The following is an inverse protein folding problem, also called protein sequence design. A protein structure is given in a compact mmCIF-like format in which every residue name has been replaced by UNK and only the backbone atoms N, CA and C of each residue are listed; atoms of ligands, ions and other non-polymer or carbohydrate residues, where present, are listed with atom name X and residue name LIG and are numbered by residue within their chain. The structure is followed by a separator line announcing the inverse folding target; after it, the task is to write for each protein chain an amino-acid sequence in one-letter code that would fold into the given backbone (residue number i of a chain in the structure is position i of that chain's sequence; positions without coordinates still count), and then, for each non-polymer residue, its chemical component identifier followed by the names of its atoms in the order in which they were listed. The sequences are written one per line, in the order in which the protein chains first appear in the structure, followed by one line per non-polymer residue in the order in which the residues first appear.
data_IF_162153024575
#
_entry.id   IF_162153024575
#
_cell.length_a   1.000
_cell.length_b   1.000
_cell.length_c   1.000
_cell.angle_alpha   90.00
_cell.angle_beta   90.00
_cell.angle_gamma   90.00
#
_symmetry.space_group_name_H-M   'P 1'
#
loop_
_entity.id
_entity.type
_entity.pdbx_description
1 polymer ?
#
# COMPACT_ATOMS: atom_id res chain seq x y z
N UNK A 1 10.65 -1.36 10.12
CA UNK A 1 9.15 -0.50 9.81
C UNK A 1 7.92 -0.92 10.72
N UNK A 2 8.05 0.55 11.02
CA UNK A 2 6.63 0.61 12.51
C UNK A 2 5.50 0.42 11.72
N UNK A 3 4.20 0.04 12.04
CA UNK A 3 2.36 -0.20 11.99
C UNK A 3 2.26 0.66 12.89
N UNK A 4 1.45 1.56 12.02
CA UNK A 4 0.97 2.51 12.33
C UNK A 4 -0.94 2.31 12.16
N UNK A 5 -1.58 2.70 12.82
CA UNK A 5 -2.99 2.20 12.93
C UNK A 5 -4.28 3.59 13.00
N UNK A 6 -4.51 4.43 11.88
CA UNK A 6 -5.45 5.35 12.07
C UNK A 6 -7.18 5.30 12.04
N UNK A 7 -7.51 6.11 12.32
CA UNK A 7 -9.00 6.07 12.35
C UNK A 7 -9.14 7.05 10.72
N UNK A 8 -9.68 7.14 9.74
CA UNK A 8 -9.68 7.69 8.71
C UNK A 8 -11.32 8.18 8.50
N UNK A 9 -11.55 9.64 8.28
CA UNK A 9 -13.16 9.42 7.73
C UNK A 9 -13.80 10.36 9.01
N UNK A 10 -15.24 10.34 8.88
CA UNK A 10 -15.96 10.54 10.12
C UNK A 10 -17.30 9.83 9.96
N UNK A 11 -17.73 9.99 10.91
CA UNK A 11 -19.12 9.27 11.09
C UNK A 11 -19.78 7.75 10.70
N UNK A 12 -20.20 7.46 9.72
CA UNK A 12 -20.67 6.21 9.45
C UNK A 12 -19.82 5.62 8.42
N UNK A 13 -18.72 6.56 7.52
CA UNK A 13 -17.94 6.28 6.76
C UNK A 13 -16.23 6.13 7.41
N UNK A 14 -16.20 5.89 8.87
CA UNK A 14 -15.13 5.89 9.19
C UNK A 14 -14.61 4.80 9.30
N UNK A 15 -13.37 4.36 9.10
CA UNK A 15 -12.46 3.32 8.83
C UNK A 15 -11.20 3.20 9.23
N UNK A 16 -10.22 2.11 9.58
CA UNK A 16 -9.36 2.08 10.23
C UNK A 16 -7.64 1.77 9.18
N UNK A 17 -7.27 2.65 8.76
CA UNK A 17 -5.54 2.37 8.01
C UNK A 17 -4.99 1.79 8.41
N UNK A 18 -3.94 0.97 7.92
CA UNK A 18 -3.21 0.47 8.63
C UNK A 18 -2.06 0.80 7.95
N UNK A 19 -0.95 1.25 7.86
CA UNK A 19 0.36 1.58 7.53
C UNK A 19 1.98 1.06 7.71
N UNK A 20 2.89 1.15 7.15
CA UNK A 20 4.18 1.22 7.33
C UNK A 20 4.82 2.56 7.96
N UNK A 21 5.08 3.29 9.00
CA UNK A 21 6.40 4.39 8.40
C UNK A 21 7.11 3.79 9.25
N UNK A 22 8.43 4.46 8.58
CA UNK A 22 9.61 4.84 8.33
C UNK A 22 9.95 5.91 9.35
N UNK A 23 10.69 5.66 10.08
CA UNK A 23 11.43 6.71 11.05
C UNK A 23 12.32 7.52 11.29
N UNK A 24 13.21 6.99 10.27
CA UNK A 24 14.59 7.34 10.03
C UNK A 24 14.51 9.30 9.24
N UNK A 25 14.95 9.78 9.49
CA UNK A 25 14.89 11.07 9.10
C UNK A 25 14.11 12.29 8.95
N UNK A 26 13.74 12.20 9.89
CA UNK A 26 12.44 13.55 10.44
C UNK A 26 11.53 13.81 9.24
N UNK A 27 11.15 12.36 7.98
CA UNK A 27 10.19 12.22 7.31
C UNK A 27 9.14 11.79 7.88
N UNK A 28 7.90 11.76 7.93
CA UNK A 28 6.79 11.72 7.99
C UNK A 28 6.09 11.13 6.88
N UNK A 29 6.79 9.57 6.38
CA UNK A 29 6.37 8.83 5.01
C UNK A 29 5.40 7.89 6.08
N UNK A 30 4.57 7.33 5.44
CA UNK A 30 3.63 6.43 5.09
C UNK A 30 3.76 5.46 3.62
N UNK A 31 4.19 4.19 4.15
CA UNK A 31 3.77 2.91 3.22
C UNK A 31 2.72 1.98 3.12
N UNK A 32 1.83 1.73 2.04
CA UNK A 32 1.50 1.40 1.88
C UNK A 32 2.60 -0.49 2.02
N UNK A 33 1.63 -1.36 2.84
CA UNK A 33 2.69 -2.81 3.31
C UNK A 33 1.51 -4.16 2.78
N UNK A 34 0.26 -3.77 1.94
CA UNK A 34 -0.25 -5.11 1.58
C UNK A 34 0.36 -6.13 0.65
N UNK A 35 1.40 -5.61 -0.49
CA UNK A 35 2.44 -6.12 -1.08
C UNK A 35 3.65 -6.96 -0.31
N UNK A 36 3.98 -6.72 1.37
CA UNK A 36 4.66 -7.10 1.89
C UNK A 36 4.37 -8.65 1.98
N UNK A 37 6.04 -9.66 2.12
CA UNK A 37 5.66 -10.97 2.44
C UNK A 37 5.42 -10.90 4.10
N UNK A 38 4.35 -12.06 4.71
CA UNK A 38 3.81 -12.36 5.75
C UNK A 38 4.93 -12.01 6.72
N UNK A 39 6.07 -13.28 6.61
CA UNK A 39 7.10 -13.29 7.28
C UNK A 39 7.48 -11.78 7.49
N UNK A 40 7.64 -10.84 6.75
CA UNK A 40 8.35 -9.56 7.32
C UNK A 40 7.43 -8.83 7.89
N UNK A 41 5.99 -8.90 7.56
CA UNK A 41 5.04 -8.39 8.24
C UNK A 41 4.95 -8.66 9.80
N UNK A 42 5.12 -9.81 9.69
CA UNK A 42 4.69 -10.61 11.77
C UNK A 42 6.15 -9.66 12.44
N UNK A 43 6.98 -9.50 11.88
CA UNK A 43 8.38 -8.99 12.36
C UNK A 43 8.43 -7.22 12.63
N UNK A 44 7.37 -6.97 11.96
CA UNK A 44 7.37 -5.58 11.81
C UNK A 44 6.67 -4.88 13.71
N UNK A 45 7.38 -4.11 14.09
CA UNK A 45 6.78 -3.06 15.40
C UNK A 45 5.98 -2.11 15.52
N UNK A 46 4.85 -2.17 16.54
CA UNK A 46 3.97 -1.82 16.67
C UNK A 46 4.16 -0.43 17.01
N UNK A 47 3.35 0.90 17.05
CA UNK A 47 4.02 2.30 17.20
C UNK A 47 3.11 2.18 18.47
N UNK A 48 4.08 2.77 19.78
CA UNK A 48 4.20 2.41 21.20
C UNK A 48 2.39 3.05 21.03
N UNK A 49 1.98 4.25 20.58
CA UNK A 49 1.16 5.36 20.59
C UNK A 49 -0.18 4.41 20.54
N UNK A 50 0.13 3.58 19.45
CA UNK A 50 -1.36 2.75 19.27
C UNK A 50 -1.40 1.84 20.25
N UNK A 51 -0.09 0.97 20.68
CA UNK A 51 -0.35 0.34 22.36
C UNK A 51 -0.97 0.45 22.90
N UNK A 52 -1.01 1.98 23.21
CA UNK A 52 -1.55 3.08 24.49
C UNK A 52 -3.08 3.02 24.33
N UNK A 53 -3.55 3.27 23.09
CA UNK A 53 -4.89 3.44 22.67
C UNK A 53 -5.72 2.29 21.89
N UNK A 54 -5.36 0.77 21.64
CA UNK A 54 -6.07 -0.13 21.01
C UNK A 54 -5.79 -0.91 22.35
N UNK A 55 -6.25 -2.41 22.38
CA UNK A 55 -6.33 -3.71 22.46
C UNK A 55 -5.07 -4.04 21.58
N UNK A 56 -4.61 -5.41 22.27
CA UNK A 56 -3.86 -6.51 21.30
C UNK A 56 -4.63 -7.06 20.58
N UNK A 57 -5.87 -7.51 21.26
CA UNK A 57 -6.97 -7.99 19.51
C UNK A 57 -7.63 -7.22 18.61
N UNK A 58 -7.81 -5.87 19.03
CA UNK A 58 -8.01 -5.05 17.92
C UNK A 58 -7.03 -4.24 17.05
N UNK A 59 -5.97 -4.82 17.40
CA UNK A 59 -4.46 -4.59 16.69
C UNK A 59 -4.48 -5.65 16.13
N UNK A 60 -4.52 -6.75 16.54
CA UNK A 60 -4.21 -7.83 15.53
C UNK A 60 -5.20 -7.77 14.91
N UNK A 61 -6.74 -8.01 14.82
CA UNK A 61 -7.78 -8.18 13.96
C UNK A 61 -7.45 -6.87 12.68
N UNK A 62 -6.80 -5.62 12.83
CA UNK A 62 -6.86 -4.82 11.82
C UNK A 62 -5.77 -5.36 10.99
N UNK A 63 -4.55 -5.72 11.68
CA UNK A 63 -3.24 -6.18 10.79
C UNK A 63 -3.74 -7.42 10.20
N UNK A 64 -4.58 -8.45 10.70
CA UNK A 64 -5.08 -9.49 9.62
C UNK A 64 -5.91 -9.02 8.67
N UNK A 65 -6.83 -7.96 9.27
CA UNK A 65 -7.44 -7.51 7.39
C UNK A 65 -6.66 -6.85 6.83
N UNK A 66 -5.43 -6.46 7.12
CA UNK A 66 -4.78 -5.48 5.93
C UNK A 66 -3.96 -6.53 4.74
N UNK A 67 -3.55 -7.56 6.38
CA UNK A 67 -2.61 -8.55 5.21
C UNK A 67 -3.30 -9.60 4.88
N UNK A 68 -4.58 -9.57 4.29
CA UNK A 68 -5.77 -10.00 3.53
C UNK A 68 -6.08 -9.19 2.29
N UNK A 69 -6.03 -8.08 2.74
CA UNK A 69 -6.73 -6.83 2.03
C UNK A 69 -6.94 -7.31 0.50
N UNK A 70 -8.29 -7.62 0.09
CA UNK A 70 -8.60 -7.66 -1.43
C UNK A 70 -8.63 -9.51 -1.58
N UNK A 71 -8.45 -10.17 0.17
CA UNK A 71 -8.84 -11.62 -0.05
C UNK A 71 -7.36 -12.43 -0.74
N UNK A 72 -6.10 -11.81 -0.85
CA UNK A 72 -5.00 -12.15 -1.20
C UNK A 72 -4.58 -13.02 -0.19
N UNK A 73 -4.04 -14.61 -0.96
CA UNK A 73 -3.20 -15.09 -0.01
C UNK A 73 -1.43 -14.76 -0.11
N UNK A 74 -0.53 -15.50 0.88
CA UNK A 74 0.64 -15.29 0.31
C UNK A 74 1.38 -15.25 -0.97
N UNK A 75 0.67 -16.68 -1.46
CA UNK A 75 1.02 -16.60 -2.75
C UNK A 75 0.55 -15.86 -3.81
N UNK A 76 -0.69 -15.54 -3.29
CA UNK A 76 -0.87 -14.40 -4.45
C UNK A 76 -0.15 -12.97 -4.74
N UNK A 77 0.02 -12.68 -3.61
CA UNK A 77 0.89 -11.30 -2.90
C UNK A 77 2.17 -11.46 -3.64
N UNK A 78 2.69 -12.92 -3.34
CA UNK A 78 4.63 -12.94 -4.12
C UNK A 78 3.89 -13.14 -5.94
N UNK A 79 3.24 -13.46 -6.61
CA UNK A 79 2.34 -13.36 -7.74
C UNK A 79 2.39 -11.92 -8.34
N UNK A 80 1.61 -11.07 -8.09
CA UNK A 80 1.49 -9.73 -8.10
C UNK A 80 2.67 -9.04 -7.75
N UNK A 81 3.21 -9.05 -6.98
CA UNK A 81 5.06 -8.20 -6.63
C UNK A 81 5.38 -8.86 -7.92
N UNK A 82 6.01 -10.43 -8.29
CA UNK A 82 7.14 -10.17 -9.54
C UNK A 82 6.19 -10.18 -10.73
N UNK A 83 4.76 -9.85 -10.89
CA UNK A 83 4.68 -9.19 -11.96
C UNK A 83 4.90 -7.80 -12.32
N UNK A 84 4.90 -6.72 -11.09
CA UNK A 84 5.16 -5.55 -11.31
C UNK A 84 6.64 -5.42 -11.09
N UNK A 85 7.31 -6.21 -10.49
CA UNK A 85 9.28 -6.35 -10.68
C UNK A 85 9.27 -6.67 -12.45
N UNK A 86 8.82 -7.63 -12.51
CA UNK A 86 9.11 -8.19 -14.08
C UNK A 86 8.77 -6.13 -15.02
N UNK A 87 7.29 -5.97 -15.02
CA UNK A 87 6.73 -4.66 -15.73
C UNK A 87 7.81 -3.63 -15.31
N UNK A 88 8.74 -3.52 -14.24
CA UNK A 88 9.33 -2.35 -14.06
C UNK A 88 10.68 -2.47 -14.87
N UNK A 89 11.12 -4.26 -15.00
CA UNK A 89 12.32 -4.56 -15.87
C UNK A 89 12.31 -4.28 -17.30
N UNK A 90 10.97 -4.50 -17.48
CA UNK A 90 11.03 -4.23 -18.85
C UNK A 90 10.29 -3.16 -19.67
N UNK A 91 10.37 -2.02 -18.68
CA UNK A 91 10.53 -0.61 -18.96
C UNK A 91 12.04 -0.48 -19.30
N UNK A 92 12.43 -0.57 -17.96
CA UNK A 92 13.96 0.06 -17.99
C UNK A 92 14.86 -0.46 -18.73
N UNK A 93 14.57 -1.91 -19.42
CA UNK A 93 15.64 -2.62 -20.58
C UNK A 93 14.85 -1.99 -21.90
N UNK A 94 13.33 -1.13 -21.93
CA UNK A 94 12.90 -0.87 -23.00
C UNK A 94 12.40 -1.84 -24.01
N UNK A 95 11.69 -2.75 -23.27
CA UNK A 95 10.90 -4.07 -23.64
C UNK A 95 9.09 -3.71 -23.95
N UNK A 96 9.38 -2.29 -23.67
CA UNK A 96 8.05 -1.96 -23.68
C UNK A 96 7.83 -0.38 -24.03
N UNK A 97 7.00 0.10 -25.38
CA UNK A 97 7.03 1.45 -25.55
C UNK A 97 6.48 2.20 -24.44
N UNK A 98 6.69 3.22 -23.69
CA UNK A 98 6.03 3.95 -22.73
C UNK A 98 5.77 5.39 -23.78
N UNK A 99 4.39 6.30 -23.32
CA UNK A 99 4.31 7.55 -23.52
C UNK A 99 4.23 8.41 -22.27
N UNK A 100 4.90 9.61 -22.17
CA UNK A 100 5.20 10.83 -22.20
C UNK A 100 3.91 10.83 -21.27
N UNK A 101 3.47 11.40 -19.74
CA UNK A 101 2.55 11.73 -19.13
C UNK A 101 1.67 12.54 -19.68
N UNK A 102 2.03 13.58 -20.44
CA UNK A 102 1.67 14.47 -21.02
C UNK A 102 0.80 14.43 -21.86
N UNK A 103 1.51 13.46 -22.84
CA UNK A 103 1.00 13.06 -23.92
C UNK A 103 -0.47 12.10 -23.82
N UNK A 104 -0.28 11.22 -22.88
CA UNK A 104 -1.92 10.61 -22.32
C UNK A 104 -2.35 11.69 -21.65
N UNK A 105 -2.47 13.02 -20.93
CA UNK A 105 -3.29 13.62 -20.37
C UNK A 105 -3.79 14.71 -21.87
N UNK A 106 -2.88 14.81 -22.71
CA UNK A 106 -4.00 15.58 -24.11
C UNK A 106 -4.84 14.77 -24.57
N UNK A 107 -4.21 12.92 -24.72
CA UNK A 107 -5.01 12.44 -25.38
C UNK A 107 -6.12 12.05 -24.74
N UNK A 108 -6.77 11.95 -23.54
CA UNK A 108 -7.79 12.09 -22.72
C UNK A 108 -8.44 12.79 -22.85
N UNK A 109 -7.90 14.38 -22.58
CA UNK A 109 -9.00 15.50 -22.95
C UNK A 109 -9.47 15.49 -24.30
N UNK A 110 -8.77 15.20 -25.33
CA UNK A 110 -9.11 15.28 -26.65
C UNK A 110 -10.23 14.28 -26.81
N UNK A 111 -10.13 13.15 -25.80
CA UNK A 111 -11.55 12.57 -26.49
C UNK A 111 -12.58 12.35 -24.84
N UNK A 112 -12.58 13.29 -23.89
CA UNK A 112 -13.21 13.76 -23.67
C UNK A 112 -13.98 15.17 -24.62
N UNK A 113 -13.12 15.80 -25.10
CA UNK A 113 -13.99 17.16 -25.83
C UNK A 113 -14.41 16.85 -27.26
N UNK A 114 -14.07 15.63 -27.90
CA UNK A 114 -14.14 14.99 -29.40
C UNK A 114 -15.37 14.39 -29.24
N UNK A 115 -16.48 13.67 -28.28
CA UNK A 115 -17.68 12.90 -28.42
C UNK A 115 -17.97 13.17 -26.49
#
# INVERSE_FOLDING_TARGET
MIIDIRKVGRSRNAYFSVSGVCREKGIKQSFGIEYMPWSKWLGCEVDKQILKKMTKNEIVAHCLWEMTFMGFTQNKIRRELNVLKRRVRDIKEGKVKTIPFEEVMQKLEDKIKGK
#
